data_IF_039548343515
#
_entry.id   IF_039548343515
#
_cell.length_a   1.000
_cell.length_b   1.000
_cell.length_c   1.000
_cell.angle_alpha   90.00
_cell.angle_beta   90.00
_cell.angle_gamma   90.00
#
_symmetry.space_group_name_H-M   'P 1'
#
loop_
_entity.id
_entity.type
_entity.pdbx_description
1 polymer ?
#
# COMPACT_ATOMS: atom_id res chain seq x y z
N UNK A 1 8.26 -8.92 -12.19
CA UNK A 1 9.14 -10.17 -11.34
C UNK A 1 9.09 -10.44 -9.98
N UNK A 2 9.38 -9.22 -8.98
CA UNK A 2 9.67 -9.62 -7.44
C UNK A 2 8.85 -10.17 -6.84
N UNK A 3 7.48 -9.95 -7.24
CA UNK A 3 5.91 -10.06 -6.46
C UNK A 3 5.83 -11.85 -7.33
N UNK A 4 5.78 -12.19 -8.01
CA UNK A 4 5.58 -13.50 -8.44
C UNK A 4 6.94 -14.49 -9.24
N UNK A 5 7.92 -14.06 -8.95
CA UNK A 5 8.99 -14.11 -9.47
C UNK A 5 9.00 -14.97 -11.13
N UNK A 6 8.13 -14.46 -12.05
CA UNK A 6 7.91 -14.71 -13.11
C UNK A 6 8.95 -13.16 -13.95
N UNK A 7 9.91 -14.06 -14.78
CA UNK A 7 10.76 -13.12 -15.59
C UNK A 7 10.88 -12.05 -16.53
N UNK A 8 9.92 -11.21 -16.56
CA UNK A 8 9.72 -10.25 -16.85
C UNK A 8 10.21 -9.58 -18.43
N UNK A 9 11.44 -9.99 -18.09
CA UNK A 9 12.39 -8.82 -18.44
C UNK A 9 13.19 -9.84 -19.91
N UNK A 10 13.72 -11.04 -19.35
CA UNK A 10 13.31 -12.33 -20.04
C UNK A 10 12.59 -12.66 -20.78
N UNK A 11 10.93 -12.84 -21.17
CA UNK A 11 10.45 -12.66 -21.71
C UNK A 11 9.90 -11.28 -22.69
N UNK A 12 10.18 -10.26 -22.03
CA UNK A 12 9.90 -9.15 -23.17
C UNK A 12 11.32 -8.98 -24.52
N UNK A 13 12.40 -8.98 -24.14
CA UNK A 13 13.31 -9.65 -25.10
C UNK A 13 13.25 -10.55 -26.08
N UNK A 14 12.67 -11.84 -25.43
CA UNK A 14 12.03 -12.66 -26.60
C UNK A 14 10.94 -12.60 -27.34
N UNK A 15 9.77 -11.61 -26.82
CA UNK A 15 9.01 -11.16 -27.53
C UNK A 15 9.25 -9.85 -28.62
N UNK A 16 10.28 -9.21 -28.21
CA UNK A 16 10.76 -7.54 -29.15
C UNK A 16 11.81 -8.87 -30.11
N UNK A 17 12.10 -10.00 -30.12
CA UNK A 17 12.55 -10.48 -31.38
C UNK A 17 11.83 -11.54 -32.39
N UNK A 18 10.12 -11.16 -32.37
CA UNK A 18 9.09 -12.22 -32.57
C UNK A 18 8.27 -13.05 -31.81
N UNK A 19 9.10 -13.84 -30.94
CA UNK A 19 8.22 -14.88 -30.24
C UNK A 19 6.95 -14.34 -29.79
N UNK A 20 6.03 -15.40 -29.38
CA UNK A 20 4.52 -15.10 -28.95
C UNK A 20 4.82 -15.71 -27.41
N UNK A 21 3.82 -14.83 -26.53
CA UNK A 21 3.19 -15.62 -25.04
C UNK A 21 3.33 -16.77 -25.29
N UNK A 22 2.35 -17.59 -26.23
CA UNK A 22 2.31 -18.98 -26.57
C UNK A 22 2.85 -19.81 -26.72
N UNK A 23 4.22 -19.64 -27.58
CA UNK A 23 5.16 -20.09 -28.26
C UNK A 23 6.35 -20.33 -26.36
N UNK A 24 6.60 -19.04 -25.82
CA UNK A 24 7.32 -19.04 -24.69
C UNK A 24 6.71 -20.09 -23.54
N UNK A 25 7.41 -20.47 -23.11
CA UNK A 25 7.21 -21.47 -21.88
C UNK A 25 7.55 -20.43 -20.77
N UNK A 26 5.96 -21.13 -19.76
CA UNK A 26 6.72 -20.12 -18.19
C UNK A 26 7.40 -20.86 -17.24
N UNK A 27 8.56 -19.79 -16.91
CA UNK A 27 9.60 -20.61 -16.30
C UNK A 27 9.55 -20.71 -14.64
N UNK A 28 8.17 -20.98 -14.52
CA UNK A 28 7.99 -20.87 -13.05
C UNK A 28 7.13 -22.44 -13.08
N UNK A 29 5.94 -22.59 -13.84
CA UNK A 29 5.59 -24.03 -13.74
C UNK A 29 6.27 -24.99 -15.01
N UNK A 30 6.74 -24.46 -15.75
CA UNK A 30 7.49 -25.45 -16.72
C UNK A 30 6.93 -26.16 -17.53
N UNK A 31 5.46 -26.18 -17.29
CA UNK A 31 4.40 -27.22 -18.17
C UNK A 31 3.32 -26.17 -18.76
N UNK A 32 3.28 -24.98 -18.58
CA UNK A 32 2.13 -23.91 -18.92
C UNK A 32 3.25 -23.01 -19.70
N UNK A 33 2.58 -22.53 -20.80
CA UNK A 33 2.77 -20.90 -21.46
C UNK A 33 3.20 -20.15 -20.96
N UNK A 34 3.88 -19.19 -21.07
CA UNK A 34 3.92 -17.40 -20.66
C UNK A 34 2.97 -17.07 -20.65
N UNK A 35 1.94 -17.12 -21.25
CA UNK A 35 0.64 -16.46 -21.04
C UNK A 35 -0.02 -17.18 -19.96
N UNK A 36 0.04 -18.39 -19.27
CA UNK A 36 -0.16 -18.49 -18.02
C UNK A 36 -0.62 -17.22 -16.94
N UNK A 37 -1.42 -16.68 -16.51
CA UNK A 37 -1.56 -15.81 -15.34
C UNK A 37 -1.04 -16.04 -13.87
N UNK A 38 -0.14 -15.98 -13.19
CA UNK A 38 -0.07 -16.58 -11.96
C UNK A 38 -1.01 -16.66 -11.07
N UNK A 39 -1.37 -17.75 -10.74
CA UNK A 39 -2.22 -18.21 -9.65
C UNK A 39 -1.55 -17.86 -7.83
N UNK A 40 -1.76 -17.12 -7.55
CA UNK A 40 -0.90 -16.71 -5.94
C UNK A 40 -1.85 -16.92 -5.00
N UNK A 41 -1.39 -17.17 -3.53
CA UNK A 41 -2.40 -16.85 -2.31
C UNK A 41 -2.13 -16.05 -1.34
N UNK A 42 -1.27 -14.90 -1.46
CA UNK A 42 -0.84 -14.30 -1.14
C UNK A 42 -0.74 -12.75 -1.52
N UNK A 43 -0.72 -11.68 -0.54
CA UNK A 43 -0.77 -10.18 -1.27
C UNK A 43 0.45 -9.72 -1.11
N UNK A 44 0.86 -8.74 -2.47
CA UNK A 44 2.47 -7.97 -2.72
C UNK A 44 1.69 -6.65 -2.42
N UNK A 45 2.06 -5.19 -1.61
CA UNK A 45 2.04 -4.67 -1.50
C UNK A 45 3.26 -3.84 -1.75
N UNK A 46 3.40 -2.97 -2.81
CA UNK A 46 4.07 -2.14 -2.84
C UNK A 46 4.40 -0.39 -2.93
N UNK A 47 5.16 0.19 -1.82
CA UNK A 47 5.10 1.54 -1.60
C UNK A 47 6.63 2.09 -1.93
N UNK A 48 6.05 2.92 -3.07
CA UNK A 48 7.25 4.00 -3.40
C UNK A 48 7.93 4.84 -2.06
N UNK A 49 9.08 4.92 -2.04
CA UNK A 49 9.14 5.80 -0.93
C UNK A 49 10.36 7.16 -2.03
N UNK A 50 9.64 8.13 -0.84
CA UNK A 50 10.08 10.00 -1.99
C UNK A 50 10.70 10.82 -1.28
N UNK A 51 11.55 11.49 -1.37
CA UNK A 51 12.79 12.25 -0.48
C UNK A 51 12.59 13.82 -0.84
N UNK A 52 11.28 14.08 -1.12
CA UNK A 52 11.60 15.86 -2.27
C UNK A 52 11.82 16.57 -0.60
N UNK A 53 11.94 16.57 0.10
CA UNK A 53 12.51 17.43 1.33
C UNK A 53 14.29 17.54 0.64
N UNK A 54 14.76 16.46 0.24
CA UNK A 54 16.11 16.30 -0.11
C UNK A 54 16.71 17.19 -1.64
N UNK A 55 15.28 17.30 -2.17
CA UNK A 55 15.21 17.88 -3.42
C UNK A 55 14.52 19.44 -3.76
N UNK A 56 15.53 20.20 -3.02
CA UNK A 56 14.98 21.98 -3.38
C UNK A 56 14.48 22.18 -3.93
N UNK A 57 12.76 22.90 -4.16
CA UNK A 57 12.63 23.12 -5.54
C UNK A 57 11.70 22.30 -6.20
N UNK A 58 11.51 20.74 -6.22
CA UNK A 58 11.24 20.10 -6.81
C UNK A 58 9.74 20.25 -6.71
N UNK A 59 8.80 19.67 -7.20
CA UNK A 59 7.40 19.51 -7.07
C UNK A 59 6.90 18.22 -6.67
N UNK A 60 6.20 18.75 -5.48
CA UNK A 60 6.30 17.27 -5.10
C UNK A 60 4.49 16.74 -4.92
N UNK A 61 3.75 17.46 -6.06
CA UNK A 61 2.63 17.01 -6.48
C UNK A 61 3.03 15.44 -7.68
N UNK A 62 2.52 14.62 -6.88
CA UNK A 62 2.30 13.06 -7.82
C UNK A 62 1.33 13.51 -9.41
N UNK A 63 2.44 12.96 -10.34
CA UNK A 63 1.88 13.07 -11.72
C UNK A 63 1.85 11.53 -12.56
N UNK A 64 2.23 11.58 -13.73
CA UNK A 64 2.33 10.21 -14.08
C UNK A 64 3.67 9.93 -14.24
N UNK A 65 4.55 11.22 -14.32
CA UNK A 65 6.44 11.26 -13.80
C UNK A 65 6.55 10.42 -12.89
N UNK A 66 7.68 9.53 -13.01
CA UNK A 66 8.09 8.95 -12.06
C UNK A 66 9.05 9.57 -10.79
N UNK A 67 8.38 9.86 -9.74
CA UNK A 67 9.17 10.85 -9.13
C UNK A 67 9.67 10.13 -7.66
N UNK A 68 9.51 9.16 -7.37
CA UNK A 68 9.97 7.84 -6.38
C UNK A 68 11.28 7.69 -6.42
N UNK A 69 12.33 7.65 -5.28
CA UNK A 69 13.71 7.27 -5.23
C UNK A 69 13.99 5.65 -5.21
N UNK A 70 12.68 5.00 -4.12
CA UNK A 70 13.13 3.63 -4.07
C UNK A 70 11.41 3.16 -3.91
N UNK A 71 11.27 2.08 -3.04
CA UNK A 71 10.15 1.26 -3.01
C UNK A 71 10.51 0.11 -2.37
N UNK A 72 9.83 -0.04 -1.58
CA UNK A 72 9.67 -1.41 -0.97
C UNK A 72 9.10 -2.62 -0.92
N UNK A 73 8.46 -3.68 -0.70
CA UNK A 73 7.85 -4.62 -1.10
C UNK A 73 7.52 -5.50 -0.15
N UNK A 74 6.25 -5.58 0.61
CA UNK A 74 5.97 -6.15 1.69
C UNK A 74 5.06 -7.31 1.16
N UNK A 75 4.75 -8.50 1.91
CA UNK A 75 3.97 -9.62 1.52
C UNK A 75 3.32 -10.01 3.02
N UNK A 76 2.06 -10.28 2.69
CA UNK A 76 0.87 -10.66 3.66
C UNK A 76 -0.13 -11.72 3.31
N UNK A 77 -1.09 -11.88 3.73
CA UNK A 77 -1.99 -13.07 3.64
C UNK A 77 -3.44 -11.86 3.53
N UNK A 78 -3.04 -10.71 3.57
CA UNK A 78 -4.39 -9.65 3.73
C UNK A 78 -3.62 -8.31 3.12
N UNK A 79 -4.80 -7.75 2.76
CA UNK A 79 -3.96 -6.25 1.93
C UNK A 79 -3.53 -5.45 3.32
N UNK A 80 -4.34 -5.80 4.44
CA UNK A 80 -4.12 -4.76 5.45
C UNK A 80 -2.58 -5.40 6.16
N UNK A 81 -2.59 -6.81 6.27
CA UNK A 81 -1.43 -7.21 6.75
C UNK A 81 -0.07 -6.49 5.92
N UNK A 82 0.03 -6.92 4.63
CA UNK A 82 0.54 -6.21 3.43
C UNK A 82 1.12 -4.89 3.56
N UNK A 83 -0.01 -3.76 3.46
CA UNK A 83 0.03 -2.44 3.81
C UNK A 83 0.88 -2.24 4.87
N UNK A 84 0.43 -2.25 5.96
CA UNK A 84 1.29 -2.41 7.35
C UNK A 84 2.79 -2.33 7.52
N UNK A 85 2.92 -3.82 6.97
CA UNK A 85 4.67 -4.18 7.06
C UNK A 85 5.09 -3.19 5.76
N UNK A 86 4.00 -2.70 4.86
CA UNK A 86 5.23 -2.23 3.84
C UNK A 86 5.55 -0.75 4.17
N UNK A 87 4.51 -0.19 4.89
CA UNK A 87 4.99 0.88 5.42
C UNK A 87 6.12 1.29 6.65
N UNK A 88 5.99 0.12 7.37
CA UNK A 88 6.80 -0.06 8.47
C UNK A 88 8.05 0.07 7.73
N UNK A 89 8.63 -0.48 6.66
CA UNK A 89 9.81 -1.05 5.79
C UNK A 89 10.22 -0.09 5.02
N UNK A 90 9.42 1.15 5.37
CA UNK A 90 10.08 2.06 3.66
C UNK A 90 11.17 2.83 5.22
N UNK A 91 11.54 2.61 6.01
CA UNK A 91 12.54 3.28 6.90
C UNK A 91 12.75 5.08 7.14
N UNK A 92 11.13 5.37 7.52
CA UNK A 92 10.51 6.89 7.25
C UNK A 92 9.95 6.96 8.70
N UNK A 93 10.54 6.23 9.79
CA UNK A 93 9.95 6.50 11.07
C UNK A 93 8.02 6.11 10.86
N UNK A 94 7.82 5.03 10.51
CA UNK A 94 6.62 4.47 10.49
C UNK A 94 6.31 3.37 10.94
N UNK A 95 5.28 3.25 11.58
CA UNK A 95 5.32 2.07 12.44
C UNK A 95 4.02 0.69 11.74
N UNK A 96 3.38 1.54 10.46
CA UNK A 96 2.43 0.96 9.82
C UNK A 96 1.37 2.22 9.28
N UNK A 97 -0.18 2.02 9.23
CA UNK A 97 -0.96 3.04 8.82
C UNK A 97 -0.93 4.46 9.71
N UNK A 98 0.19 5.02 10.06
CA UNK A 98 0.52 6.04 10.79
C UNK A 98 -0.28 7.29 10.70
N UNK A 99 -0.03 8.33 11.32
CA UNK A 99 -0.36 9.66 10.71
C UNK A 99 0.65 10.20 9.72
N UNK A 100 -0.30 10.90 9.15
CA UNK A 100 0.96 11.59 7.90
C UNK A 100 1.71 12.66 8.69
N UNK A 101 3.17 12.48 8.17
CA UNK A 101 4.06 13.66 8.36
C UNK A 101 4.17 14.77 8.09
N UNK A 102 4.22 15.91 9.12
CA UNK A 102 4.74 17.55 8.94
C UNK A 102 3.12 17.46 8.32
N UNK A 103 2.31 17.39 8.51
CA UNK A 103 1.42 17.71 8.31
C UNK A 103 0.06 17.52 9.64
N UNK A 104 -0.39 18.45 9.99
CA UNK A 104 -1.30 17.94 11.27
C UNK A 104 -3.23 18.17 10.28
N UNK A 105 -3.77 17.20 10.26
CA UNK A 105 -4.96 16.86 9.83
C UNK A 105 -5.93 17.00 11.19
N UNK A 106 -7.02 17.84 10.63
CA UNK A 106 -7.78 18.43 11.17
C UNK A 106 -9.57 18.48 10.77
N UNK A 107 -10.76 18.37 11.43
CA UNK A 107 -11.79 18.67 10.75
C UNK A 107 -11.96 19.54 9.80
N UNK A 108 -11.27 21.12 9.67
CA UNK A 108 -11.28 22.07 8.81
C UNK A 108 -10.54 21.88 8.28
N UNK A 109 -9.77 21.04 7.86
CA UNK A 109 -8.87 20.92 6.17
C UNK A 109 -8.28 20.01 6.21
N UNK A 110 -9.25 18.88 6.57
CA UNK A 110 -8.87 17.55 6.01
C UNK A 110 -9.90 17.11 4.48
N UNK A 111 -10.76 17.93 3.82
CA UNK A 111 -11.04 17.90 2.71
C UNK A 111 -10.03 18.45 1.69
N UNK A 112 -9.46 19.46 2.17
CA UNK A 112 -8.32 20.28 1.16
C UNK A 112 -7.05 19.28 1.23
N UNK A 113 -6.55 18.35 2.05
CA UNK A 113 -5.57 17.48 2.35
C UNK A 113 -5.73 16.13 1.81
N UNK A 114 -6.79 15.98 1.75
CA UNK A 114 -7.63 14.74 0.65
C UNK A 114 -7.55 14.79 -0.53
N UNK A 115 -7.80 15.95 -1.32
CA UNK A 115 -7.55 16.89 -2.58
C UNK A 115 -6.20 17.04 -2.59
N UNK A 116 -5.01 16.56 -2.45
CA UNK A 116 -3.81 16.80 -2.73
C UNK A 116 -3.70 15.86 -3.68
N UNK A 117 -2.63 15.43 -4.40
CA UNK A 117 -1.77 14.58 -4.68
C UNK A 117 -0.87 14.35 -4.10
N UNK A 118 -0.93 14.24 -2.99
CA UNK A 118 0.62 13.71 -2.35
C UNK A 118 1.38 12.54 -2.30
N UNK A 119 2.26 11.95 -1.71
CA UNK A 119 3.13 11.13 -1.22
C UNK A 119 2.18 10.50 -0.15
N UNK A 120 1.94 11.16 0.90
CA UNK A 120 1.09 10.83 1.86
C UNK A 120 0.06 10.29 1.85
N UNK A 121 -0.61 11.04 0.83
CA UNK A 121 -2.49 10.29 0.32
C UNK A 121 -3.16 9.56 1.53
N UNK A 122 -2.42 8.17 1.42
CA UNK A 122 -2.87 6.98 2.04
C UNK A 122 -2.86 7.43 3.51
N UNK A 123 -1.82 7.77 3.68
CA UNK A 123 -2.05 8.88 5.63
C UNK A 123 -2.86 9.26 5.50
N UNK A 124 -3.79 10.09 4.67
CA UNK A 124 -4.36 11.26 4.85
C UNK A 124 -5.47 10.52 4.46
N UNK A 125 -6.09 9.16 4.12
CA UNK A 125 -7.03 9.03 4.10
C UNK A 125 -7.36 7.82 5.22
N UNK A 126 -6.26 7.30 5.73
CA UNK A 126 -6.06 6.83 7.16
C UNK A 126 -6.87 7.69 8.56
N UNK A 127 -6.00 8.96 8.52
CA UNK A 127 -6.45 10.10 8.88
C UNK A 127 -7.72 10.66 9.51
N UNK A 128 -8.54 10.71 8.05
CA UNK A 128 -9.77 10.85 7.44
C UNK A 128 -10.52 10.28 8.44
N UNK A 129 -10.42 8.64 8.60
CA UNK A 129 -11.37 7.86 9.23
C UNK A 129 -11.83 7.90 10.48
N UNK A 130 -9.95 8.11 10.92
CA UNK A 130 -10.42 8.18 12.26
C UNK A 130 -10.78 9.65 12.91
N UNK A 131 -11.16 10.50 11.93
CA UNK A 131 -11.92 11.65 12.55
C UNK A 131 -13.10 11.72 12.04
N UNK A 132 -13.57 10.50 11.75
CA UNK A 132 -14.95 10.03 11.02
C UNK A 132 -15.58 10.42 9.94
N UNK A 133 -14.34 10.75 8.36
CA UNK A 133 -15.21 11.22 7.23
C UNK A 133 -15.82 9.86 6.59
N UNK A 134 -16.53 9.69 6.09
CA UNK A 134 -17.51 8.64 5.74
C UNK A 134 -17.12 8.31 4.13
N UNK A 135 -16.80 7.07 3.86
CA UNK A 135 -15.53 6.61 2.70
C UNK A 135 -16.10 7.02 1.57
N UNK A 136 -17.73 7.59 1.64
CA UNK A 136 -18.12 8.16 0.03
C UNK A 136 -17.75 9.06 -0.44
N UNK A 137 -17.45 10.31 0.81
CA UNK A 137 -16.78 11.39 0.59
C UNK A 137 -15.37 11.36 0.22
N UNK A 138 -14.77 10.82 0.69
CA UNK A 138 -13.31 10.51 0.75
C UNK A 138 -13.51 9.56 -0.61
N UNK A 139 -14.40 8.81 -1.01
CA UNK A 139 -14.30 8.17 -2.68
C UNK A 139 -14.27 9.01 -3.73
N UNK A 140 -15.52 10.00 -3.71
CA UNK A 140 -16.05 10.92 -3.77
C UNK A 140 -14.55 12.16 -4.47
N UNK A 141 -13.96 12.28 -3.29
CA UNK A 141 -12.46 13.13 -3.17
C UNK A 141 -11.45 12.49 -4.31
N UNK A 142 -11.11 11.22 -3.78
CA UNK A 142 -9.45 10.34 -3.43
C UNK A 142 -9.49 10.07 -5.03
N UNK A 143 -11.24 9.42 -5.51
CA UNK A 143 -11.06 8.67 -6.99
C UNK A 143 -10.47 7.03 -5.99
N UNK A 144 -10.07 6.95 -5.25
CA UNK A 144 -9.74 5.80 -4.48
C UNK A 144 -10.83 4.58 -4.51
N UNK A 145 -10.77 3.74 -5.29
CA UNK A 145 -11.76 2.77 -5.17
C UNK A 145 -11.98 1.74 -3.82
N UNK A 146 -13.75 1.54 -3.63
CA UNK A 146 -13.90 1.73 -2.26
C UNK A 146 -13.48 0.98 -1.38
N UNK A 147 -12.72 -0.01 -2.64
CA UNK A 147 -12.50 -1.49 -1.34
C UNK A 147 -11.60 -1.47 -0.63
N UNK A 148 -10.83 -0.17 -1.40
CA UNK A 148 -9.21 -0.30 -0.24
C UNK A 148 -9.10 0.71 0.67
N UNK A 149 -10.53 1.79 0.48
CA UNK A 149 -11.26 2.69 1.62
C UNK A 149 -11.61 1.75 2.82
N UNK A 150 -12.26 0.79 2.32
CA UNK A 150 -12.77 -0.18 3.42
C UNK A 150 -11.41 -0.91 4.10
N UNK A 151 -10.83 -1.26 2.96
CA UNK A 151 -9.25 -2.56 3.81
C UNK A 151 -8.72 -0.60 4.66
N UNK A 152 -8.64 0.15 4.67
CA UNK A 152 -7.92 1.22 5.00
C UNK A 152 -8.72 0.89 6.59
N UNK A 153 -10.19 1.41 6.24
CA UNK A 153 -11.16 1.81 7.44
C UNK A 153 -11.30 1.02 8.50
N UNK A 154 -10.59 -0.86 8.14
CA UNK A 154 -10.60 -2.30 8.88
C UNK A 154 -9.85 -1.78 9.63
N UNK A 155 -8.12 -1.06 9.19
CA UNK A 155 -7.21 -1.07 10.18
C UNK A 155 -7.22 0.44 11.17
N UNK A 156 -8.25 1.22 11.05
CA UNK A 156 -8.72 2.12 11.98
C UNK A 156 -9.62 1.31 13.09
N UNK A 157 -10.69 0.20 13.03
CA UNK A 157 -11.62 -0.29 13.38
C UNK A 157 -10.56 -0.88 14.66
N UNK A 158 -9.57 -1.69 13.97
CA UNK A 158 -8.63 -2.39 15.15
C UNK A 158 -7.48 -1.75 15.58
N UNK A 159 -7.42 -0.35 16.22
CA UNK A 159 -7.11 0.31 16.39
C UNK A 159 -7.65 1.10 17.39
N UNK A 160 -9.03 1.31 17.24
CA UNK A 160 -9.93 1.16 18.37
C UNK A 160 -10.66 -0.11 19.10
N UNK A 161 -10.47 -1.21 18.23
CA UNK A 161 -10.78 -2.41 19.24
C UNK A 161 -9.41 -1.80 20.01
N UNK A 162 -8.32 -2.19 19.89
CA UNK A 162 -6.60 -2.08 20.80
C UNK A 162 -6.95 -0.86 21.86
N UNK A 163 -7.07 0.24 21.43
CA UNK A 163 -7.36 1.59 22.41
C UNK A 163 -8.23 1.10 23.79
N UNK A 164 -9.92 0.05 23.35
CA UNK A 164 -10.62 0.25 24.11
C UNK A 164 -10.95 -1.08 25.03
N UNK A 165 -10.06 -2.07 24.11
CA UNK A 165 -10.14 -2.93 25.05
C UNK A 165 -9.13 -3.50 26.26
N UNK A 166 -9.15 -4.25 26.69
CA UNK A 166 -7.83 -5.44 27.33
C UNK A 166 -6.95 -6.03 26.38
N UNK A 167 -6.13 -5.79 26.08
CA UNK A 167 -5.12 -6.90 25.22
C UNK A 167 -5.10 -8.05 25.75
N UNK A 168 -6.06 -9.03 25.68
CA UNK A 168 -5.73 -10.13 25.79
C UNK A 168 -5.43 -11.11 24.66
N UNK A 169 -5.37 -12.76 24.40
CA UNK A 169 -4.58 -13.12 23.40
C UNK A 169 -5.48 -13.09 22.26
N UNK A 170 -6.68 -13.42 22.10
CA UNK A 170 -7.70 -13.74 20.98
C UNK A 170 -7.06 -11.70 20.65
N UNK A 171 -7.19 -10.89 20.96
CA UNK A 171 -7.02 -9.24 20.63
C UNK A 171 -5.81 -9.33 20.08
N UNK A 172 -4.98 -9.53 20.63
CA UNK A 172 -3.60 -9.40 20.27
C UNK A 172 -3.66 -10.52 19.09
N UNK A 173 -3.75 -11.59 18.47
CA UNK A 173 -3.40 -12.23 17.53
C UNK A 173 -4.43 -11.63 16.69
N UNK A 174 -5.46 -11.08 16.68
CA UNK A 174 -6.00 -10.46 15.92
C UNK A 174 -5.60 -8.97 15.41
N UNK A 175 -5.16 -8.06 16.18
CA UNK A 175 -4.66 -7.13 15.93
C UNK A 175 -3.02 -7.58 15.02
N UNK A 176 -2.20 -8.65 15.29
CA UNK A 176 -1.24 -9.21 14.63
C UNK A 176 -1.35 -9.81 13.00
N UNK A 177 -2.12 -10.73 12.89
CA UNK A 177 -2.86 -10.84 11.93
C UNK A 177 -3.30 -9.78 10.85
N UNK A 178 -3.57 -8.59 11.47
CA UNK A 178 -3.84 -7.42 10.73
C UNK A 178 -2.32 -6.14 10.15
N UNK A 179 -1.75 -6.86 10.78
CA UNK A 179 0.24 -6.66 10.18
C UNK A 179 0.38 -5.45 11.40
N UNK A 180 -0.08 -4.92 12.61
CA UNK A 180 0.55 -4.33 13.49
C UNK A 180 1.76 -4.65 14.29
N UNK A 181 2.60 -3.72 14.11
CA UNK A 181 3.96 -3.75 15.36
C UNK A 181 3.31 -3.54 16.38
N UNK A 182 4.57 -4.64 17.08
CA UNK A 182 4.37 -4.44 18.50
C UNK A 182 4.86 -3.17 19.22
N UNK A 183 5.24 -2.01 18.57
CA UNK A 183 5.23 -1.00 18.83
C UNK A 183 4.20 -0.04 18.54
N UNK A 184 3.27 -0.26 17.69
CA UNK A 184 2.22 0.14 17.24
C UNK A 184 0.81 -0.50 18.08
N UNK A 185 1.33 -1.52 18.87
CA UNK A 185 0.22 -2.30 19.63
C UNK A 185 0.43 -1.49 21.60
#
# INVERSE_FOLDING_TARGET
SKATGFPIAKIAAKLAVGFTLDELKNDITRTTPASFEPSIDYIVTKIPRFTFEKFIGSDSNLTTSMKSVGETMSIGRSFTESLQKGFASLEDDLDGLDAPKNISIKKENVIKELSKQSSQRILVIGESLRLGVEKEKINKITKYDPWFIEEIKSIVEVENIIINNDLDKETLLYAKAKGFSDQKI
#
